data_IF_906305540159
#
_entry.id   IF_906305540159
#
_cell.length_a   1.000
_cell.length_b   1.000
_cell.length_c   1.000
_cell.angle_alpha   90.00
_cell.angle_beta   90.00
_cell.angle_gamma   90.00
#
_symmetry.space_group_name_H-M   'P 1'
#
loop_
_entity.id
_entity.type
_entity.pdbx_description
1 polymer ?
#
# COMPACT_ATOMS: atom_id res chain seq x y z
N UNK A 1 35.01 -23.63 9.47
CA UNK A 1 33.86 -22.38 9.19
C UNK A 1 34.53 -21.34 9.97
N UNK A 2 34.56 -20.25 9.06
CA UNK A 2 35.35 -18.92 9.12
C UNK A 2 34.47 -17.92 9.49
N UNK A 3 34.68 -17.90 11.04
CA UNK A 3 33.86 -17.01 11.91
C UNK A 3 34.04 -15.08 11.49
N UNK A 4 33.20 -14.96 11.03
CA UNK A 4 33.19 -13.10 10.50
C UNK A 4 33.98 -12.80 11.86
N UNK A 5 35.01 -11.70 11.43
CA UNK A 5 35.51 -10.85 12.79
C UNK A 5 34.59 -9.65 13.10
N UNK A 6 34.60 -8.95 14.26
CA UNK A 6 33.69 -8.06 14.82
C UNK A 6 33.43 -6.79 14.02
N UNK A 7 34.95 -6.58 13.36
CA UNK A 7 34.52 -5.71 12.18
C UNK A 7 34.51 -6.12 10.65
N UNK A 8 34.31 -7.29 10.26
CA UNK A 8 33.27 -7.39 9.06
C UNK A 8 32.01 -7.50 9.51
N UNK A 9 31.50 -7.58 10.77
CA UNK A 9 30.25 -7.38 11.20
C UNK A 9 29.03 -6.11 11.51
N UNK A 10 30.65 -5.18 11.48
CA UNK A 10 30.10 -3.78 12.10
C UNK A 10 30.05 -3.25 10.54
N UNK A 11 31.18 -3.61 9.48
CA UNK A 11 30.81 -3.06 8.04
C UNK A 11 29.74 -3.42 7.54
N UNK A 12 29.08 -5.06 7.48
CA UNK A 12 28.12 -5.11 6.92
C UNK A 12 26.75 -4.44 7.48
N UNK A 13 26.87 -4.16 8.68
CA UNK A 13 25.76 -3.99 9.40
C UNK A 13 25.71 -2.06 8.77
N UNK A 14 26.92 -1.46 8.36
CA UNK A 14 26.75 0.06 8.13
C UNK A 14 26.56 0.19 6.55
N UNK A 15 26.94 -1.09 5.59
CA UNK A 15 26.29 -1.37 4.07
C UNK A 15 25.19 -1.78 4.21
N UNK A 16 24.68 -2.37 5.27
CA UNK A 16 22.74 -2.66 5.15
C UNK A 16 21.95 -1.08 5.35
N UNK A 17 22.82 -0.79 6.39
CA UNK A 17 22.50 0.88 6.70
C UNK A 17 22.23 2.28 5.26
N UNK A 18 23.40 1.88 4.78
CA UNK A 18 23.42 2.45 3.39
C UNK A 18 22.53 2.16 2.06
N UNK A 19 22.34 1.27 2.15
CA UNK A 19 21.71 -0.15 1.50
C UNK A 19 20.05 0.71 1.73
N UNK A 20 19.34 0.71 2.57
CA UNK A 20 18.48 1.35 3.23
C UNK A 20 18.12 2.19 3.25
N UNK A 21 19.13 3.35 3.35
CA UNK A 21 18.82 4.84 2.83
C UNK A 21 18.91 5.11 1.35
N UNK A 22 19.67 4.16 0.60
CA UNK A 22 19.37 4.51 -1.07
C UNK A 22 18.37 4.00 -1.47
N UNK A 23 17.44 2.92 -1.00
CA UNK A 23 16.21 2.09 -0.98
C UNK A 23 15.49 3.63 -0.42
N UNK A 24 15.77 4.01 0.28
CA UNK A 24 14.06 5.43 0.82
C UNK A 24 14.54 6.48 0.19
N UNK A 25 15.67 6.42 -0.60
CA UNK A 25 15.60 8.13 -1.36
C UNK A 25 14.95 7.45 -2.83
N UNK A 26 15.47 6.51 -2.91
CA UNK A 26 14.17 5.63 -4.24
C UNK A 26 12.57 5.75 -3.95
N UNK A 27 12.39 5.41 -2.51
CA UNK A 27 10.96 5.55 -2.03
C UNK A 27 10.43 6.80 -2.16
N UNK A 28 11.22 8.04 -1.95
CA UNK A 28 10.61 9.07 -1.93
C UNK A 28 10.51 10.09 -3.15
N UNK A 29 11.27 9.57 -3.95
CA UNK A 29 10.85 10.45 -5.56
C UNK A 29 9.55 9.16 -5.96
N UNK A 30 9.19 8.18 -5.60
CA UNK A 30 7.94 7.65 -6.39
C UNK A 30 6.72 8.03 -5.30
N UNK A 31 6.56 8.66 -4.13
CA UNK A 31 6.00 9.13 -2.87
C UNK A 31 5.54 10.57 -3.80
N UNK A 32 6.73 11.73 -3.73
CA UNK A 32 6.27 12.65 -4.36
C UNK A 32 5.16 12.86 -5.74
N UNK A 33 5.49 12.28 -6.60
CA UNK A 33 5.33 11.21 -7.38
C UNK A 33 3.70 11.06 -7.43
N UNK A 34 3.35 10.33 -6.55
CA UNK A 34 2.37 9.59 -6.10
C UNK A 34 1.74 10.76 -5.69
N UNK A 35 1.55 11.05 -4.77
CA UNK A 35 1.21 12.27 -3.90
C UNK A 35 0.45 13.54 -4.69
N UNK A 36 1.39 14.19 -5.52
CA UNK A 36 1.24 15.15 -6.94
C UNK A 36 0.21 14.46 -7.46
N UNK A 37 -0.18 13.15 -8.22
CA UNK A 37 -1.13 12.44 -8.28
C UNK A 37 -2.49 12.50 -7.97
N UNK A 38 -2.51 11.96 -6.91
CA UNK A 38 -3.74 12.06 -5.79
C UNK A 38 -4.05 13.39 -5.54
N UNK A 39 -3.36 14.31 -5.34
CA UNK A 39 -4.07 15.57 -5.03
C UNK A 39 -4.55 16.28 -5.86
N UNK A 40 -3.86 16.38 -6.90
CA UNK A 40 -4.57 16.84 -8.59
C UNK A 40 -5.82 16.18 -8.53
N UNK A 41 -6.24 14.91 -8.69
CA UNK A 41 -7.29 13.81 -8.92
C UNK A 41 -8.46 14.27 -8.08
N UNK A 42 -7.77 14.68 -6.41
CA UNK A 42 -8.64 14.77 -5.36
C UNK A 42 -9.37 16.72 -5.57
N UNK A 43 -8.50 17.27 -5.75
CA UNK A 43 -9.00 18.64 -5.92
C UNK A 43 -9.69 18.60 -7.47
N UNK A 44 -8.95 18.08 -8.46
CA UNK A 44 -10.34 17.70 -9.51
C UNK A 44 -11.49 17.58 -9.11
N UNK A 45 -11.69 16.23 -8.81
CA UNK A 45 -13.12 15.97 -8.23
C UNK A 45 -13.52 16.54 -7.42
N UNK A 46 -12.95 17.58 -6.43
CA UNK A 46 -13.89 17.81 -5.03
C UNK A 46 -14.44 19.37 -6.10
N UNK A 47 -13.15 19.80 -6.87
CA UNK A 47 -13.88 21.41 -7.99
C UNK A 47 -14.85 20.62 -8.45
N UNK A 48 -15.11 20.12 -8.87
CA UNK A 48 -16.33 19.86 -10.27
C UNK A 48 -17.57 19.42 -9.76
N UNK A 49 -17.23 18.55 -8.08
CA UNK A 49 -18.46 18.31 -7.08
C UNK A 49 -18.84 19.36 -6.37
N UNK A 50 -17.87 20.68 -6.24
CA UNK A 50 -18.12 21.75 -5.38
C UNK A 50 -18.79 22.80 -6.28
N UNK A 51 -18.64 22.70 -7.63
CA UNK A 51 -19.36 23.36 -8.56
C UNK A 51 -20.74 23.17 -9.13
N UNK A 52 -20.97 21.55 -8.80
CA UNK A 52 -22.07 21.15 -9.51
C UNK A 52 -22.82 21.24 -7.78
N UNK A 53 -22.26 21.75 -6.80
CA UNK A 53 -23.32 21.54 -5.76
C UNK A 53 -23.16 22.66 -4.74
N UNK A 54 -22.68 23.58 -5.08
CA UNK A 54 -22.96 25.00 -5.17
C UNK A 54 -21.74 25.56 -3.67
N UNK A 55 -20.97 24.40 -3.64
CA UNK A 55 -20.53 24.65 -1.87
C UNK A 55 -20.36 24.08 -0.93
N UNK A 56 -21.77 23.90 -0.99
CA UNK A 56 -22.56 23.34 0.38
C UNK A 56 -22.31 22.21 0.70
N UNK A 57 -21.58 21.61 0.11
CA UNK A 57 -21.10 20.10 1.31
C UNK A 57 -19.66 19.98 1.82
N UNK A 58 -19.95 19.60 2.74
CA UNK A 58 -18.80 19.17 3.29
C UNK A 58 -17.58 18.32 2.98
N UNK A 59 -16.46 18.85 2.92
CA UNK A 59 -15.43 17.25 2.61
C UNK A 59 -15.65 16.06 3.20
N UNK A 60 -16.26 15.70 4.67
CA UNK A 60 -16.12 14.86 5.30
C UNK A 60 -17.44 14.41 5.05
N UNK A 61 -18.50 15.25 4.79
CA UNK A 61 -20.01 14.51 3.98
C UNK A 61 -19.56 14.08 2.44
N UNK A 62 -18.65 14.64 1.81
CA UNK A 62 -18.39 14.17 0.45
C UNK A 62 -17.91 12.71 0.85
N UNK A 63 -16.32 12.74 1.12
CA UNK A 63 -15.55 11.21 1.52
C UNK A 63 -16.51 10.41 2.04
N UNK A 64 -17.85 10.64 2.50
CA UNK A 64 -18.39 9.55 3.75
C UNK A 64 -19.51 9.03 2.88
N UNK A 65 -19.82 9.93 1.94
CA UNK A 65 -21.10 9.37 0.90
C UNK A 65 -20.30 8.58 -0.34
N UNK A 66 -19.09 9.00 -0.65
CA UNK A 66 -17.95 7.98 -1.41
C UNK A 66 -17.81 6.82 -0.34
N UNK A 67 -17.35 6.58 0.82
CA UNK A 67 -17.11 5.46 1.55
C UNK A 67 -18.36 4.22 1.68
N UNK A 68 -19.95 4.56 1.63
CA UNK A 68 -20.97 4.43 1.80
C UNK A 68 -21.20 3.89 0.22
N UNK A 69 -21.10 4.63 -0.12
CA UNK A 69 -21.82 4.28 -2.46
C UNK A 69 -20.80 3.06 -2.63
N UNK A 70 -19.53 3.29 -1.92
CA UNK A 70 -18.17 1.89 -2.35
C UNK A 70 -19.05 0.24 -1.63
N UNK A 71 -19.48 0.65 -0.26
CA UNK A 71 -19.89 -0.22 0.59
C UNK A 71 -21.26 -1.27 -0.36
N UNK A 72 -22.39 -0.36 -1.04
CA UNK A 72 -22.94 -0.86 -2.24
C UNK A 72 -22.49 -1.61 -2.76
N UNK A 73 -21.68 -0.80 -4.08
CA UNK A 73 -21.24 -1.22 -4.95
C UNK A 73 -19.98 -2.59 -4.36
N UNK A 74 -19.41 -2.59 -3.57
CA UNK A 74 -18.96 -4.09 -2.68
C UNK A 74 -19.67 -5.04 -2.59
N UNK A 75 -20.67 -4.87 -2.08
CA UNK A 75 -22.13 -6.03 -1.85
C UNK A 75 -22.20 -6.55 -3.20
N UNK A 76 -22.86 -5.43 -4.29
CA UNK A 76 -23.34 -6.32 -5.56
C UNK A 76 -22.64 -6.77 -6.39
N UNK A 77 -20.81 -6.25 -6.32
CA UNK A 77 -20.04 -7.20 -7.07
C UNK A 77 -19.86 -8.51 -6.25
N UNK A 78 -19.73 -8.77 -5.24
CA UNK A 78 -19.96 -10.03 -4.21
C UNK A 78 -20.78 -11.03 -4.72
N UNK A 79 -22.49 -10.41 -4.66
CA UNK A 79 -23.26 -11.17 -4.93
C UNK A 79 -23.38 -11.38 -5.98
N UNK A 80 -23.14 -11.36 -7.25
CA UNK A 80 -22.99 -11.28 -8.46
C UNK A 80 -22.20 -12.36 -8.91
N UNK A 81 -21.25 -13.16 -7.77
CA UNK A 81 -20.59 -14.40 -8.76
C UNK A 81 -21.61 -16.04 -8.35
N UNK A 82 -20.87 -16.89 -9.59
CA UNK A 82 -20.95 -18.18 -9.40
C UNK A 82 -20.86 -18.55 -7.97
N UNK A 83 -21.40 -19.30 -7.65
CA UNK A 83 -20.69 -20.91 -6.60
C UNK A 83 -19.57 -21.68 -6.30
N UNK A 84 -19.24 -21.60 -7.37
CA UNK A 84 -18.21 -22.26 -8.04
C UNK A 84 -16.89 -21.08 -7.99
N UNK A 85 -17.01 -20.06 -7.45
CA UNK A 85 -15.79 -19.00 -7.73
C UNK A 85 -16.03 -18.17 -6.11
N UNK A 86 -16.74 -19.06 -5.16
CA UNK A 86 -16.02 -18.61 -3.92
C UNK A 86 -14.81 -18.53 -3.28
N UNK A 87 -14.33 -19.57 -3.19
CA UNK A 87 -13.05 -20.37 -2.90
C UNK A 87 -11.75 -19.40 -4.04
N UNK A 88 -12.32 -19.00 -5.16
CA UNK A 88 -10.92 -17.89 -6.21
C UNK A 88 -11.57 -16.77 -5.25
N UNK A 89 -12.45 -16.37 -5.17
CA UNK A 89 -13.24 -14.60 -4.84
C UNK A 89 -12.23 -14.99 -3.48
N UNK A 90 -12.25 -15.54 -2.69
CA UNK A 90 -11.69 -15.55 -1.24
C UNK A 90 -10.32 -15.24 -0.99
N UNK A 91 -9.38 -15.78 -2.29
CA UNK A 91 -7.77 -15.24 -2.28
C UNK A 91 -8.22 -13.78 -3.25
N UNK A 92 -8.68 -13.57 -4.30
CA UNK A 92 -9.18 -12.23 -4.87
C UNK A 92 -9.10 -11.04 -3.73
N UNK A 93 -9.97 -11.36 -2.78
CA UNK A 93 -10.08 -10.21 -1.26
C UNK A 93 -8.74 -10.49 -0.71
N UNK A 94 -8.23 -11.34 -0.66
CA UNK A 94 -7.33 -11.16 0.19
C UNK A 94 -6.05 -10.34 -0.61
N UNK A 95 -5.72 -10.38 -2.21
CA UNK A 95 -5.37 -9.41 -2.94
C UNK A 95 -5.22 -8.20 -2.78
N UNK A 96 -7.14 -7.89 -3.05
CA UNK A 96 -7.62 -6.47 -2.17
C UNK A 96 -6.73 -5.85 -1.54
N UNK A 97 -7.09 -6.38 -0.37
CA UNK A 97 -6.78 -6.21 0.94
C UNK A 97 -5.43 -5.74 1.30
N UNK A 98 -4.35 -6.33 0.24
CA UNK A 98 -2.77 -5.31 0.30
C UNK A 98 -3.35 -4.19 -0.24
N UNK A 99 -4.00 -3.32 -0.75
CA UNK A 99 -4.54 -1.75 -0.46
C UNK A 99 -3.45 -1.15 0.69
N UNK A 100 -3.57 -1.51 2.01
CA UNK A 100 -2.68 -1.22 2.71
C UNK A 100 -1.02 -0.61 2.70
N UNK A 101 -0.69 -0.88 1.40
CA UNK A 101 0.57 -0.91 0.84
C UNK A 101 0.63 0.65 0.69
N UNK A 102 -0.15 1.50 -0.03
CA UNK A 102 -0.68 2.48 0.08
C UNK A 102 -0.45 3.72 1.42
N UNK A 103 -0.98 2.91 1.94
CA UNK A 103 -1.09 3.56 3.23
C UNK A 103 0.73 3.65 4.38
N UNK A 104 1.12 2.36 3.88
CA UNK A 104 2.58 2.06 4.44
C UNK A 104 3.74 3.14 3.03
N UNK A 105 3.16 3.47 2.33
CA UNK A 105 4.25 3.96 1.50
C UNK A 105 3.61 5.73 2.00
N UNK A 106 2.98 6.33 2.38
CA UNK A 106 2.12 7.70 2.73
C UNK A 106 3.31 7.41 3.95
N UNK A 107 3.07 6.75 5.02
CA UNK A 107 3.77 6.26 6.12
C UNK A 107 5.34 6.95 6.12
N UNK A 108 5.52 6.22 5.27
CA UNK A 108 7.25 6.33 5.26
C UNK A 108 7.67 7.71 4.52
N UNK A 109 6.86 7.91 3.59
CA UNK A 109 7.03 9.02 2.56
C UNK A 109 6.89 10.18 3.06
N UNK A 110 5.66 10.65 3.78
CA UNK A 110 5.01 11.89 4.15
C UNK A 110 5.94 12.24 5.02
N UNK A 111 5.92 11.59 6.35
CA UNK A 111 7.05 12.10 7.55
C UNK A 111 7.86 12.64 6.95
N UNK A 112 8.66 12.04 6.34
CA UNK A 112 10.15 11.74 5.72
C UNK A 112 10.50 13.76 5.15
N UNK A 113 9.24 14.17 4.89
CA UNK A 113 9.19 15.76 4.66
C UNK A 113 8.91 16.10 5.52
N UNK A 114 8.61 16.07 6.73
CA UNK A 114 8.47 16.70 8.41
C UNK A 114 9.75 16.67 9.42
N UNK A 115 10.45 15.77 8.88
CA UNK A 115 11.99 15.54 9.58
C UNK A 115 12.71 17.07 9.58
N UNK A 116 12.11 17.68 8.41
CA UNK A 116 12.98 19.49 8.01
C UNK A 116 12.28 20.45 9.16
N UNK A 117 11.35 19.94 9.63
CA UNK A 117 10.32 20.77 10.94
C UNK A 117 10.79 20.34 12.75
N UNK A 118 11.27 19.12 12.87
CA UNK A 118 11.97 18.88 13.55
C UNK A 118 11.37 18.48 15.02
N UNK A 119 10.09 17.91 14.99
CA UNK A 119 9.11 17.06 15.66
C UNK A 119 9.55 15.49 16.39
N UNK A 120 10.50 15.43 17.77
CA UNK A 120 10.75 14.49 17.94
C UNK A 120 10.06 13.20 17.82
N UNK A 121 8.38 12.63 17.55
CA UNK A 121 7.97 11.82 16.83
C UNK A 121 8.41 10.89 16.07
N UNK A 122 8.99 11.54 15.31
CA UNK A 122 9.17 10.91 13.83
C UNK A 122 10.11 9.68 13.26
N UNK A 123 10.65 9.18 14.35
CA UNK A 123 11.48 8.04 13.99
C UNK A 123 10.78 6.41 14.01
N UNK A 124 9.36 6.91 15.01
CA UNK A 124 8.77 5.72 15.21
C UNK A 124 7.72 5.29 13.99
N UNK A 125 7.28 6.22 13.73
CA UNK A 125 5.98 6.46 12.63
C UNK A 125 6.97 5.68 11.46
N UNK A 126 7.98 6.19 10.90
CA UNK A 126 9.13 5.71 10.07
C UNK A 126 9.21 4.60 9.93
N UNK A 127 9.95 3.86 10.92
CA UNK A 127 10.09 2.71 11.58
C UNK A 127 8.96 1.47 11.11
N UNK A 128 7.68 2.45 12.02
CA UNK A 128 6.27 1.20 11.56
C UNK A 128 6.40 1.23 10.17
N UNK A 129 6.15 2.15 9.71
CA UNK A 129 5.74 2.64 8.06
C UNK A 129 6.52 1.63 7.72
N UNK A 130 8.20 1.78 7.85
CA UNK A 130 8.64 0.36 7.28
C UNK A 130 8.90 -0.89 7.27
N UNK A 131 7.58 -1.49 8.74
CA UNK A 131 8.03 -2.74 8.63
C UNK A 131 6.07 -3.20 8.32
N UNK A 132 5.73 -1.69 8.27
CA UNK A 132 3.89 -2.00 7.37
C UNK A 132 4.43 -2.20 6.13
N UNK A 133 5.23 -2.30 5.31
CA UNK A 133 5.46 -2.20 4.11
C UNK A 133 6.17 -3.56 3.84
N UNK A 134 6.71 -3.92 4.68
CA UNK A 134 7.07 -5.30 4.64
C UNK A 134 6.13 -6.46 4.60
N UNK A 135 5.55 -6.15 5.65
CA UNK A 135 4.34 -6.96 5.54
C UNK A 135 3.24 -6.80 4.96
N UNK A 136 3.15 -5.74 3.81
CA UNK A 136 2.25 -5.51 3.15
C UNK A 136 2.83 -5.58 2.05
N UNK A 137 3.82 -6.40 1.66
CA UNK A 137 4.49 -6.83 0.15
C UNK A 137 4.43 -8.23 0.42
N UNK A 138 4.59 -9.41 2.01
CA UNK A 138 4.21 -10.06 2.18
C UNK A 138 2.79 -10.67 1.96
N UNK A 139 2.19 -10.14 1.87
CA UNK A 139 0.91 -9.95 1.81
C UNK A 139 0.08 -10.01 0.17
N UNK A 140 0.93 -9.29 -0.40
CA UNK A 140 1.01 -9.04 -2.03
C UNK A 140 1.44 -10.60 -2.51
N UNK A 141 2.63 -10.62 -2.36
CA UNK A 141 3.36 -11.47 -3.01
C UNK A 141 2.98 -13.08 -2.78
N UNK A 142 2.34 -13.45 -1.24
CA UNK A 142 1.77 -14.55 -0.63
C UNK A 142 0.58 -15.00 -1.03
N UNK A 143 -0.54 -13.65 -1.21
CA UNK A 143 -1.64 -14.05 -1.94
C UNK A 143 -1.05 -14.50 -3.41
N UNK A 144 -0.65 -13.83 -4.39
CA UNK A 144 -0.30 -14.06 -5.59
C UNK A 144 -0.10 -15.62 -5.37
N UNK A 145 0.91 -15.84 -4.81
CA UNK A 145 1.80 -17.14 -4.78
C UNK A 145 0.98 -18.43 -4.66
N UNK A 146 -0.08 -18.08 -3.63
CA UNK A 146 -1.24 -19.05 -3.41
C UNK A 146 -2.10 -19.39 -4.56
N UNK A 147 -2.36 -17.91 -5.09
CA UNK A 147 -3.45 -18.13 -6.18
C UNK A 147 -2.78 -18.94 -7.53
N UNK A 148 -1.18 -18.60 -7.81
CA UNK A 148 -0.93 -19.49 -8.64
C UNK A 148 -0.62 -20.71 -8.50
N UNK A 149 -0.40 -20.77 -6.93
CA UNK A 149 -0.68 -22.24 -6.83
C UNK A 149 -1.27 -23.54 -6.83
N UNK A 150 -2.84 -22.84 -6.70
CA UNK A 150 -3.94 -23.66 -7.05
C UNK A 150 -4.31 -23.44 -8.53
N UNK A 151 -4.34 -22.03 -9.12
CA UNK A 151 -4.83 -22.21 -10.65
C UNK A 151 -3.95 -23.42 -11.45
N UNK A 152 -2.44 -23.45 -11.25
CA UNK A 152 -1.37 -24.35 -11.44
C UNK A 152 -2.03 -26.05 -11.34
N UNK A 153 -3.06 -25.74 -10.33
CA UNK A 153 -3.38 -27.18 -9.88
C UNK A 153 -4.64 -27.61 -11.06
N UNK A 154 -4.57 -26.92 -11.83
CA UNK A 154 -6.32 -26.75 -12.91
C UNK A 154 -5.69 -26.38 -13.96
N UNK A 155 -4.03 -26.27 -14.37
CA UNK A 155 -3.72 -26.96 -15.47
C UNK A 155 -3.20 -28.43 -15.91
N UNK A 156 -4.39 -29.02 -16.47
CA UNK A 156 -3.85 -30.60 -16.92
C UNK A 156 -2.98 -30.63 -17.62
N UNK A 157 -1.85 -31.72 -17.04
CA UNK A 157 -0.83 -32.21 -17.43
C UNK A 157 -1.00 -32.63 -19.26
N UNK A 158 -0.33 -31.36 -19.97
CA UNK A 158 0.22 -31.87 -20.98
C UNK A 158 0.86 -33.10 -21.23
N UNK A 159 0.74 -34.18 -21.26
CA UNK A 159 1.40 -35.32 -21.30
C UNK A 159 1.04 -36.39 -20.77
#
# INVERSE_FOLDING_TARGET
>A
MEQLTPDQAAEAARQAADAAAAAADAAREAALAAQSYADQVADGAAAVVHAATGGAIDPFVFRLSIFVLAIFVGYYVVWSVTPALHTPLMSVTNAISSVIVVGALLAVGVEAVDTISGSSGHLWAQGFGFVALVLASVNIFGGFLVTNRMLAMYKKKSG
#
